data_IF_145381056850
#
_entry.id   IF_145381056850
#
_cell.length_a   1.000
_cell.length_b   1.000
_cell.length_c   1.000
_cell.angle_alpha   90.00
_cell.angle_beta   90.00
_cell.angle_gamma   90.00
#
_symmetry.space_group_name_H-M   'P 1'
#
loop_
_entity.id
_entity.type
_entity.pdbx_description
1 polymer ?
#
# COMPACT_ATOMS: atom_id res chain seq x y z
N UNK A 1 -38.33 21.28 -7.89
CA UNK A 1 -37.74 20.87 -7.12
C UNK A 1 -37.00 19.34 -6.86
N UNK A 2 -38.24 18.32 -7.00
CA UNK A 2 -37.99 17.09 -6.71
C UNK A 2 -37.30 16.30 -7.68
N UNK A 3 -37.03 16.51 -8.90
CA UNK A 3 -36.37 16.37 -9.95
C UNK A 3 -34.54 16.25 -9.73
N UNK A 4 -34.71 17.39 -8.99
CA UNK A 4 -33.11 18.06 -9.19
C UNK A 4 -32.59 17.19 -7.75
N UNK A 5 -33.24 16.94 -6.74
CA UNK A 5 -32.87 16.45 -5.70
C UNK A 5 -32.56 14.76 -5.88
N UNK A 6 -33.35 14.35 -7.26
CA UNK A 6 -33.60 12.82 -7.00
C UNK A 6 -31.97 12.75 -8.11
N UNK A 7 -32.11 13.57 -8.76
CA UNK A 7 -30.75 13.27 -9.91
C UNK A 7 -29.31 13.55 -9.67
N UNK A 8 -29.43 14.36 -8.27
CA UNK A 8 -28.46 15.00 -7.44
C UNK A 8 -27.94 13.45 -6.34
N UNK A 9 -29.20 13.36 -6.25
CA UNK A 9 -28.18 11.97 -5.06
C UNK A 9 -27.90 10.19 -6.03
N UNK A 10 -29.15 10.21 -6.80
CA UNK A 10 -28.11 8.88 -7.85
C UNK A 10 -26.96 9.25 -8.57
N UNK A 11 -26.44 10.75 -8.49
CA UNK A 11 -25.25 10.93 -9.47
C UNK A 11 -24.29 10.78 -7.95
N UNK A 12 -24.27 11.35 -7.17
CA UNK A 12 -23.22 11.33 -5.57
C UNK A 12 -23.19 10.51 -5.19
N UNK A 13 -24.59 8.75 -5.39
CA UNK A 13 -24.44 7.92 -4.92
C UNK A 13 -23.67 6.85 -5.83
N UNK A 14 -23.55 7.24 -7.49
CA UNK A 14 -22.50 6.47 -8.48
C UNK A 14 -21.13 6.82 -7.71
N UNK A 15 -21.23 7.98 -7.82
CA UNK A 15 -19.57 8.54 -7.77
C UNK A 15 -19.41 8.15 -6.28
N UNK A 16 -19.88 8.00 -5.64
CA UNK A 16 -18.90 7.10 -3.98
C UNK A 16 -19.21 5.88 -4.46
N UNK A 17 -19.88 4.88 -5.31
CA UNK A 17 -19.61 3.68 -5.61
C UNK A 17 -18.03 3.79 -6.55
N UNK A 18 -18.27 4.43 -7.21
CA UNK A 18 -16.80 4.53 -7.99
C UNK A 18 -15.76 4.53 -7.14
N UNK A 19 -15.51 5.92 -6.49
CA UNK A 19 -14.73 6.05 -5.70
C UNK A 19 -14.36 4.65 -4.75
N UNK A 20 -15.29 4.26 -3.96
CA UNK A 20 -15.08 3.12 -3.15
C UNK A 20 -13.90 1.92 -4.36
N UNK A 21 -14.84 1.51 -5.31
CA UNK A 21 -13.86 0.65 -5.93
C UNK A 21 -12.65 0.97 -6.11
N UNK A 22 -12.09 2.57 -6.75
CA UNK A 22 -10.89 2.59 -6.80
C UNK A 22 -9.95 2.88 -5.90
N UNK A 23 -10.64 3.10 -4.23
CA UNK A 23 -10.07 3.16 -3.14
C UNK A 23 -9.38 1.67 -2.81
N UNK A 24 -10.41 1.21 -3.34
CA UNK A 24 -10.22 -0.84 -2.33
C UNK A 24 -8.98 -1.04 -3.78
N UNK A 25 -8.97 -0.94 -4.99
CA UNK A 25 -8.05 -1.03 -6.25
C UNK A 25 -6.65 -0.21 -5.76
N UNK A 26 -6.93 0.70 -5.25
CA UNK A 26 -5.77 1.46 -5.03
C UNK A 26 -4.63 0.96 -3.90
N UNK A 27 -5.42 0.84 -2.85
CA UNK A 27 -5.05 -0.03 -1.63
C UNK A 27 -4.34 -1.20 -1.69
N UNK A 28 -4.78 -2.17 -2.35
CA UNK A 28 -4.79 -3.24 -3.21
C UNK A 28 -2.86 -3.09 -3.95
N UNK A 29 -2.81 -2.50 -5.09
CA UNK A 29 -1.92 -2.02 -5.86
C UNK A 29 -1.12 -1.16 -5.03
N UNK A 30 -1.11 -0.40 -4.09
CA UNK A 30 0.28 0.13 -2.93
C UNK A 30 0.31 -0.70 -1.99
N UNK A 31 -0.08 -1.86 -1.54
CA UNK A 31 0.41 -2.88 -0.63
C UNK A 31 1.04 -3.84 -1.73
N UNK A 32 1.14 -4.13 -2.66
CA UNK A 32 1.77 -5.49 -3.81
C UNK A 32 3.33 -4.40 -4.08
N UNK A 33 2.99 -2.75 -3.88
CA UNK A 33 3.93 -2.24 -4.22
C UNK A 33 5.22 -2.34 -3.04
N UNK A 34 4.83 -1.70 -2.33
CA UNK A 34 5.53 -2.02 -1.01
C UNK A 34 5.88 -3.00 -0.83
N UNK A 35 5.36 -4.39 -0.77
CA UNK A 35 5.75 -5.87 -0.45
C UNK A 35 6.99 -6.40 -1.45
N UNK A 36 7.27 -5.56 -2.78
CA UNK A 36 7.59 -5.90 -4.37
C UNK A 36 8.83 -5.11 -3.58
N UNK A 37 8.97 -3.90 -3.26
CA UNK A 37 9.77 -3.25 -3.15
C UNK A 37 10.85 -3.49 -1.60
N UNK A 38 9.97 -4.04 -0.69
CA UNK A 38 10.49 -4.57 0.20
C UNK A 38 11.21 -6.09 -0.07
N UNK A 39 10.74 -6.74 -0.59
CA UNK A 39 11.58 -8.03 -0.69
C UNK A 39 13.14 -7.81 -2.24
N UNK A 40 12.98 -7.23 -3.09
CA UNK A 40 13.68 -6.14 -3.85
C UNK A 40 15.36 -5.68 -2.59
N UNK A 41 14.69 -4.74 -2.20
CA UNK A 41 15.70 -4.39 -0.46
C UNK A 41 16.39 -5.46 -0.04
N UNK A 42 15.29 -6.64 0.59
CA UNK A 42 16.01 -7.70 0.81
C UNK A 42 17.50 -8.25 0.01
N UNK A 43 16.79 -8.69 -1.30
CA UNK A 43 17.94 -9.25 -1.83
C UNK A 43 18.76 -8.34 -2.42
N UNK A 44 18.74 -7.22 -2.25
CA UNK A 44 19.81 -5.68 -2.63
C UNK A 44 20.58 -6.62 -1.27
N UNK A 45 20.47 -6.42 0.12
CA UNK A 45 20.83 -6.38 1.17
C UNK A 45 21.69 -7.97 0.87
N UNK A 46 20.88 -8.63 0.66
CA UNK A 46 21.60 -10.22 0.69
C UNK A 46 22.68 -10.33 -0.25
N UNK A 47 22.64 -9.45 -1.63
CA UNK A 47 23.63 -9.39 -2.60
C UNK A 47 25.01 -8.61 -1.84
N UNK A 48 24.89 -7.71 -1.03
CA UNK A 48 26.04 -6.87 -0.03
C UNK A 48 27.05 -7.88 0.75
N UNK A 49 25.79 -8.25 1.41
CA UNK A 49 26.05 -9.62 2.50
C UNK A 49 26.93 -10.75 1.88
N UNK A 50 26.34 -11.09 0.85
CA UNK A 50 27.38 -12.45 0.66
C UNK A 50 28.70 -11.77 0.00
N UNK A 51 28.41 -10.58 -0.77
CA UNK A 51 29.99 -10.41 -1.36
C UNK A 51 30.90 -9.77 -0.29
N UNK A 52 30.46 -9.44 0.99
CA UNK A 52 31.37 -9.15 1.85
C UNK A 52 31.62 -10.24 2.65
N UNK A 53 30.93 -11.95 2.48
CA UNK A 53 31.29 -12.68 3.17
C UNK A 53 32.59 -13.26 2.07
N UNK A 54 32.11 -13.36 0.92
CA UNK A 54 33.50 -13.73 -0.05
C UNK A 54 34.29 -13.55 -0.14
N UNK A 55 34.60 -11.80 0.42
CA UNK A 55 36.09 -11.08 0.67
C UNK A 55 36.60 -11.10 1.19
N UNK A 56 36.06 -11.50 2.89
CA UNK A 56 36.36 -11.86 4.12
C UNK A 56 35.29 -12.88 4.82
N UNK A 57 35.98 -13.88 5.30
CA UNK A 57 35.23 -15.08 5.81
C UNK A 57 34.79 -14.91 6.84
N UNK A 58 35.71 -14.36 7.75
CA UNK A 58 35.39 -13.71 9.20
C UNK A 58 34.19 -12.95 9.53
N UNK A 59 33.02 -12.44 8.70
CA UNK A 59 31.93 -12.34 8.32
C UNK A 59 30.84 -13.48 9.00
N UNK A 60 31.33 -13.91 8.34
CA UNK A 60 30.27 -15.71 8.58
C UNK A 60 30.10 -15.70 10.23
N UNK A 61 30.69 -15.49 10.88
CA UNK A 61 30.64 -15.29 12.34
C UNK A 61 29.84 -14.23 12.95
N UNK A 62 29.70 -13.15 12.46
CA UNK A 62 29.23 -12.16 12.90
C UNK A 62 27.60 -12.02 12.45
N UNK A 63 26.49 -11.87 13.49
CA UNK A 63 25.25 -11.72 13.66
C UNK A 63 25.38 -10.28 13.50
N UNK A 64 23.66 -9.78 12.58
CA UNK A 64 23.93 -8.79 11.61
C UNK A 64 23.71 -7.56 12.86
N UNK A 65 23.52 -6.06 12.38
CA UNK A 65 23.06 -4.87 12.94
C UNK A 65 21.94 -4.76 13.83
N UNK A 66 21.60 -4.10 14.24
CA UNK A 66 20.14 -3.50 14.90
C UNK A 66 18.86 -2.96 14.18
N UNK A 67 19.37 -3.14 12.62
CA UNK A 67 18.40 -2.66 11.53
C UNK A 67 17.88 -4.23 10.91
N UNK A 68 18.81 -4.87 10.64
CA UNK A 68 18.48 -6.30 9.91
C UNK A 68 19.33 -7.34 10.43
N UNK A 69 18.65 -8.53 11.10
CA UNK A 69 19.36 -9.69 11.27
C UNK A 69 19.60 -9.91 10.15
N UNK A 70 20.66 -11.33 10.43
CA UNK A 70 21.30 -12.39 9.37
C UNK A 70 21.92 -13.34 9.81
N UNK A 71 21.78 -14.59 9.68
CA UNK A 71 22.37 -15.24 9.58
C UNK A 71 22.71 -16.48 9.26
N UNK A 72 24.15 -16.78 9.03
CA UNK A 72 24.60 -17.80 8.26
C UNK A 72 24.56 -19.49 8.76
N UNK A 73 24.23 -20.20 8.32
CA UNK A 73 23.99 -21.81 8.51
C UNK A 73 24.53 -22.50 7.24
N UNK A 74 25.52 -23.58 7.70
CA UNK A 74 25.99 -24.36 7.17
C UNK A 74 25.66 -25.62 6.24
N UNK A 75 25.04 -25.28 5.00
CA UNK A 75 23.88 -26.47 4.57
C UNK A 75 24.79 -27.40 3.79
N UNK A 76 24.63 -28.61 3.41
CA UNK A 76 25.20 -29.66 2.26
C UNK A 76 25.14 -29.22 1.17
N UNK A 77 25.96 -29.68 0.18
CA UNK A 77 26.32 -29.27 -1.20
C UNK A 77 25.02 -29.81 -1.85
N UNK A 78 24.63 -30.70 -1.69
CA UNK A 78 22.91 -31.24 -2.33
C UNK A 78 22.23 -30.65 -1.97
N UNK A 79 21.95 -30.09 -0.51
CA UNK A 79 21.21 -28.87 -0.47
C UNK A 79 21.51 -27.53 -1.00
N UNK A 80 22.38 -27.19 -1.36
CA UNK A 80 22.88 -25.60 -1.45
C UNK A 80 22.59 -25.96 -3.38
N UNK A 81 23.26 -27.13 -4.06
CA UNK A 81 22.42 -27.01 -5.02
C UNK A 81 21.19 -27.10 -6.20
N UNK A 82 20.38 -27.55 -5.04
CA UNK A 82 19.07 -27.53 -5.17
C UNK A 82 18.13 -26.54 -3.99
N UNK A 83 18.90 -25.23 -3.99
CA UNK A 83 18.61 -24.19 -3.21
C UNK A 83 17.89 -23.61 -4.26
N UNK A 84 16.72 -23.18 -3.18
CA UNK A 84 15.46 -21.88 -3.59
C UNK A 84 15.33 -21.20 -3.12
N UNK A 85 15.54 -19.62 -3.65
CA UNK A 85 15.45 -18.61 -2.69
C UNK A 85 13.94 -18.20 -2.46
N UNK A 86 13.31 -17.71 -1.29
CA UNK A 86 12.37 -17.74 -0.67
C UNK A 86 11.92 -16.47 0.28
N UNK A 87 10.63 -15.80 -0.02
CA UNK A 87 10.30 -14.62 0.96
C UNK A 87 9.31 -15.80 1.63
N UNK A 88 9.11 -15.28 2.70
CA UNK A 88 8.05 -15.29 3.85
C UNK A 88 8.22 -13.69 5.00
N UNK A 89 6.51 -13.70 5.93
CA UNK A 89 6.32 -13.06 6.78
C UNK A 89 6.86 -13.90 8.17
N UNK A 90 7.36 -13.51 8.86
CA UNK A 90 7.62 -14.20 10.05
C UNK A 90 7.30 -13.28 11.48
N UNK A 91 7.38 -13.55 12.90
CA UNK A 91 7.65 -12.86 13.65
C UNK A 91 8.77 -13.53 14.69
N UNK A 92 9.51 -12.18 15.12
CA UNK A 92 10.61 -12.55 15.98
C UNK A 92 10.56 -11.66 17.49
N UNK A 93 10.87 -12.23 18.07
CA UNK A 93 10.70 -11.49 19.64
C UNK A 93 11.98 -10.72 20.12
N UNK A 94 11.82 -9.90 20.12
CA UNK A 94 12.85 -8.67 20.30
C UNK A 94 12.97 -8.59 21.79
N UNK A 95 14.00 -8.87 21.85
CA UNK A 95 14.15 -8.87 23.79
C UNK A 95 14.67 -7.48 24.52
N UNK A 96 14.72 -6.17 23.05
CA UNK A 96 14.89 -4.70 24.20
C UNK A 96 13.37 -3.89 24.19
N UNK A 97 12.49 -4.86 23.47
CA UNK A 97 11.38 -4.10 23.68
C UNK A 97 10.33 -5.48 24.31
N UNK A 98 10.38 -6.36 24.65
CA UNK A 98 9.31 -7.47 25.39
C UNK A 98 8.24 -7.44 24.46
N UNK A 99 8.37 -7.46 22.79
CA UNK A 99 7.59 -7.82 22.04
C UNK A 99 7.81 -8.56 20.63
N UNK A 100 7.10 -9.12 19.76
CA UNK A 100 6.80 -10.00 18.80
C UNK A 100 7.23 -8.95 17.76
N UNK A 101 7.68 -8.29 17.03
CA UNK A 101 7.91 -7.51 15.68
C UNK A 101 7.78 -8.57 14.61
N UNK A 102 6.66 -8.43 13.78
CA UNK A 102 6.81 -8.63 12.11
C UNK A 102 7.74 -8.49 11.16
N UNK A 103 8.67 -9.15 10.98
CA UNK A 103 9.70 -9.42 9.93
C UNK A 103 9.25 -9.98 8.71
N UNK A 104 9.82 -9.26 7.40
CA UNK A 104 10.16 -10.11 6.33
C UNK A 104 11.06 -11.16 6.36
N UNK A 105 11.45 -12.14 6.17
CA UNK A 105 12.53 -12.61 6.03
C UNK A 105 12.88 -13.38 4.27
N UNK A 106 14.07 -13.15 3.92
CA UNK A 106 14.40 -14.04 2.62
C UNK A 106 15.65 -14.80 2.88
N UNK A 107 15.61 -15.95 2.63
CA UNK A 107 16.21 -16.86 2.14
C UNK A 107 17.18 -17.22 1.13
N UNK A 108 18.62 -17.22 0.86
CA UNK A 108 19.43 -17.79 -0.20
C UNK A 108 20.24 -18.50 0.15
N UNK A 109 20.76 -19.10 -0.68
CA UNK A 109 22.27 -19.87 -0.29
C UNK A 109 22.94 -19.62 -1.73
N UNK A 110 24.63 -19.52 -0.87
CA UNK A 110 25.53 -19.21 -1.63
C UNK A 110 26.67 -20.40 -1.70
N UNK A 111 27.85 -19.97 -2.46
CA UNK A 111 28.72 -20.93 -2.77
C UNK A 111 30.18 -20.03 -2.12
N UNK A 112 30.92 -20.71 -1.17
CA UNK A 112 32.41 -20.26 -0.71
C UNK A 112 33.23 -20.47 -1.41
N UNK A 113 34.47 -20.05 -1.94
CA UNK A 113 35.40 -20.12 -2.76
C UNK A 113 36.35 -21.59 -2.26
N UNK A 114 36.31 -22.18 -1.28
CA UNK A 114 36.34 -23.23 -0.59
C UNK A 114 35.42 -24.66 -0.82
N UNK A 115 34.23 -24.08 -1.40
CA UNK A 115 33.28 -25.25 -1.96
C UNK A 115 32.19 -25.62 -1.50
N UNK A 116 31.95 -24.86 0.30
CA UNK A 116 31.31 -24.95 1.45
C UNK A 116 29.84 -24.18 0.80
N UNK A 117 28.67 -24.67 1.00
CA UNK A 117 27.46 -23.89 0.59
C UNK A 117 27.11 -23.42 2.37
N UNK A 118 26.83 -22.39 1.97
CA UNK A 118 26.24 -21.60 3.24
C UNK A 118 24.47 -20.81 2.82
N UNK A 119 23.67 -20.97 3.59
CA UNK A 119 22.27 -20.54 3.53
C UNK A 119 22.57 -19.15 4.18
N UNK A 120 21.78 -18.02 3.67
CA UNK A 120 21.58 -16.80 4.19
C UNK A 120 20.35 -16.58 4.52
N UNK A 121 19.78 -16.30 5.97
CA UNK A 121 18.46 -16.35 6.43
C UNK A 121 18.63 -14.59 6.59
N UNK A 122 18.26 -13.71 6.33
CA UNK A 122 18.37 -12.24 6.53
C UNK A 122 16.85 -11.65 6.69
N UNK A 123 16.51 -10.75 7.75
CA UNK A 123 15.61 -10.07 8.43
C UNK A 123 15.13 -8.90 8.20
N UNK A 124 14.28 -8.34 8.26
CA UNK A 124 14.18 -6.88 8.43
C UNK A 124 12.45 -6.66 8.98
N UNK A 125 12.39 -6.05 9.83
CA UNK A 125 11.45 -5.24 10.74
C UNK A 125 9.87 -4.59 9.74
N UNK A 126 9.41 -5.20 9.63
CA UNK A 126 8.38 -4.47 8.83
C UNK A 126 7.50 -3.53 9.73
N UNK A 127 7.36 -3.34 10.84
CA UNK A 127 6.38 -2.83 11.62
C UNK A 127 6.38 -0.75 10.82
N UNK A 128 7.32 -0.15 10.83
CA UNK A 128 7.53 0.94 10.03
C UNK A 128 6.69 0.99 8.80
N UNK A 129 6.92 -0.50 8.10
CA UNK A 129 6.16 -0.16 6.42
C UNK A 129 4.76 -0.43 7.13
N UNK A 130 3.79 -1.18 7.49
CA UNK A 130 3.01 -0.97 7.98
C UNK A 130 2.13 0.14 8.39
N UNK A 131 3.08 0.92 9.51
CA UNK A 131 2.22 2.43 10.35
C UNK A 131 2.78 2.63 8.85
N UNK A 132 3.53 3.19 8.27
CA UNK A 132 3.35 3.92 6.42
C UNK A 132 2.44 3.68 5.88
N UNK A 133 1.71 2.46 5.21
CA UNK A 133 0.52 2.19 4.64
C UNK A 133 -0.45 2.38 5.59
N UNK A 134 -0.53 2.15 7.19
CA UNK A 134 -1.87 2.51 7.78
C UNK A 134 -2.18 4.22 7.61
N UNK A 135 -0.90 5.09 7.90
CA UNK A 135 -1.17 6.43 7.53
C UNK A 135 -1.64 6.66 5.78
N UNK A 136 -1.11 6.27 5.11
CA UNK A 136 -1.43 6.16 3.71
C UNK A 136 -2.86 6.04 3.76
N UNK A 137 -3.31 4.91 4.28
CA UNK A 137 -4.98 4.77 3.89
C UNK A 137 -5.36 6.04 4.71
N UNK A 138 -5.69 6.89 5.98
CA UNK A 138 -6.04 7.45 5.98
C UNK A 138 -5.83 8.53 5.81
N UNK A 139 -4.96 9.29 4.85
CA UNK A 139 -4.70 10.29 4.12
C UNK A 139 -5.60 10.25 2.88
N UNK A 140 -5.88 9.33 2.16
CA UNK A 140 -6.05 8.46 1.01
C UNK A 140 -7.68 9.15 1.61
N UNK A 141 -8.09 7.91 2.80
CA UNK A 141 -9.81 8.19 3.03
C UNK A 141 -10.10 9.61 3.48
N UNK A 142 -9.31 10.76 4.15
CA UNK A 142 -9.08 11.84 4.47
C UNK A 142 -9.57 12.80 2.91
N UNK A 143 -8.67 12.56 1.98
CA UNK A 143 -8.61 13.05 0.40
C UNK A 143 -9.93 12.59 -0.17
N UNK A 144 -10.21 11.02 0.20
CA UNK A 144 -11.47 10.90 -0.42
C UNK A 144 -12.93 11.51 -0.26
N UNK A 145 -13.00 12.00 1.23
CA UNK A 145 -13.92 12.51 2.41
C UNK A 145 -14.14 14.51 1.47
N UNK A 146 -12.96 14.37 1.35
CA UNK A 146 -12.64 15.99 0.44
C UNK A 146 -13.12 16.19 -0.54
N UNK A 147 -13.10 15.53 -1.50
CA UNK A 147 -13.66 15.66 -2.75
C UNK A 147 -14.77 14.90 -2.87
N UNK A 148 -15.58 14.32 -2.06
CA UNK A 148 -17.01 13.87 -2.12
C UNK A 148 -17.53 15.32 -1.45
N UNK A 149 -17.26 16.21 -0.72
CA UNK A 149 -17.38 17.10 0.06
C UNK A 149 -17.59 18.33 -0.76
N UNK A 150 -16.24 18.12 -1.96
CA UNK A 150 -16.07 19.11 -2.68
C UNK A 150 -17.19 19.46 -4.08
N UNK A 151 -17.56 18.11 -4.64
CA UNK A 151 -17.96 17.53 -5.48
C UNK A 151 -19.58 17.89 -5.29
N UNK A 152 -19.96 17.63 -3.96
CA UNK A 152 -21.13 17.63 -3.41
C UNK A 152 -21.68 19.45 -3.54
N UNK A 153 -20.92 20.11 -2.95
CA UNK A 153 -21.58 21.74 -3.21
C UNK A 153 -21.03 22.16 -4.57
N UNK A 154 -19.73 21.25 -5.45
CA UNK A 154 -19.72 22.35 -6.54
C UNK A 154 -21.22 21.85 -7.13
N UNK A 155 -21.57 20.65 -7.47
CA UNK A 155 -22.90 20.06 -8.01
C UNK A 155 -24.31 21.19 -7.88
N UNK A 156 -24.67 21.21 -6.60
CA UNK A 156 -24.79 22.23 -6.12
C UNK A 156 -25.09 23.52 -5.93
N UNK A 157 -24.08 24.06 -6.18
CA UNK A 157 -23.72 25.85 -6.89
C UNK A 157 -24.04 25.52 -8.59
N UNK A 158 -23.64 24.66 -9.22
CA UNK A 158 -23.92 24.57 -10.67
C UNK A 158 -25.45 24.43 -10.80
N UNK A 159 -26.22 23.37 -9.97
CA UNK A 159 -27.33 23.10 -10.75
C UNK A 159 -28.27 24.41 -10.23
N UNK A 160 -27.42 25.15 -9.14
CA UNK A 160 -28.23 26.52 -8.65
C UNK A 160 -28.55 27.17 -9.59
N UNK A 161 -27.24 27.59 -10.18
CA UNK A 161 -27.21 28.53 -10.92
C UNK A 161 -27.54 28.25 -12.82
N UNK A 162 -27.47 26.93 -12.77
CA UNK A 162 -28.22 26.80 -13.77
C UNK A 162 -29.83 26.76 -14.32
N UNK A 163 -30.27 26.58 -12.70
CA UNK A 163 -31.88 26.32 -12.72
C UNK A 163 -32.53 27.67 -12.24
N UNK A 164 -31.34 28.50 -12.09
CA UNK A 164 -32.45 30.48 -11.64
C UNK A 164 -33.20 30.71 -13.21
N UNK A 165 -32.61 30.79 -14.31
CA UNK A 165 -32.94 30.97 -15.19
C UNK A 165 -34.32 30.57 -15.42
N UNK A 166 -34.16 29.51 -15.85
CA UNK A 166 -35.20 28.65 -15.99
C UNK A 166 -36.57 28.37 -14.97
N UNK A 167 -36.19 28.46 -14.03
CA UNK A 167 -37.31 29.08 -12.90
C UNK A 167 -38.21 30.89 -13.32
N UNK A 168 -37.21 31.60 -13.64
CA UNK A 168 -37.80 32.89 -14.00
C UNK A 168 -38.46 32.67 -15.31
N UNK A 169 -38.22 32.27 -15.91
CA UNK A 169 -38.79 32.00 -17.61
C UNK A 169 -40.13 31.33 -17.36
N UNK A 170 -40.32 30.27 -16.49
CA UNK A 170 -41.38 29.57 -16.04
C UNK A 170 -42.35 30.37 -15.60
N UNK A 171 -42.12 31.05 -14.49
CA UNK A 171 -42.54 32.11 -12.95
C UNK A 171 -43.25 33.13 -14.36
N UNK A 172 -42.49 33.27 -15.72
CA UNK A 172 -42.88 34.77 -16.61
C UNK A 172 -43.87 33.82 -17.36
N UNK A 173 -43.90 32.68 -17.86
CA UNK A 173 -45.07 32.37 -18.67
C UNK A 173 -46.27 31.90 -17.87
N UNK A 174 -46.04 31.53 -17.05
CA UNK A 174 -47.22 31.67 -15.68
C UNK A 174 -48.09 32.74 -15.67
N UNK A 175 -47.30 34.16 -15.50
CA UNK A 175 -47.97 35.40 -15.53
C UNK A 175 -48.57 35.68 -16.79
N UNK A 176 -47.84 35.16 -17.65
CA UNK A 176 -48.75 35.72 -19.57
C UNK A 176 -49.59 34.91 -19.93
N UNK A 177 -50.35 33.93 -18.88
CA UNK A 177 -51.48 32.75 -19.01
C UNK A 177 -52.14 32.83 -17.98
N UNK A 178 -52.78 33.87 -17.12
CA UNK A 178 -53.54 33.55 -16.51
C UNK A 178 -55.15 33.54 -16.75
N UNK A 179 -55.05 32.30 -16.59
CA UNK A 179 -56.72 31.67 -16.92
C UNK A 179 -57.10 30.87 -18.49
N UNK A 180 -56.52 29.98 -18.51
CA UNK A 180 -57.44 28.92 -19.55
C UNK A 180 -57.83 27.81 -18.70
N UNK A 181 -59.22 27.90 -18.25
CA UNK A 181 -59.92 26.69 -17.12
C UNK A 181 -61.05 26.48 -18.56
#
# INVERSE_FOLDING_TARGET
>A
MKLLHYTYRKLSLWLLGLMAVWGVLFYYTIMYEVMDETDDTLENYAQIIINNALYDPSTLETEGNLMSFYYFHPISVEEGENYRDMFYDSLVYVESEDEHEPVRVYRTAFRMPDGQFYELELMISTLERDDMVNAMFWYLAALFVLFLCCTAVGTRLILQKIFRPMNRLMDWLQRLHPGAE
#
